data_IF_775657309455
#
_entry.id   IF_775657309455
#
_cell.length_a   1.000
_cell.length_b   1.000
_cell.length_c   1.000
_cell.angle_alpha   90.00
_cell.angle_beta   90.00
_cell.angle_gamma   90.00
#
_symmetry.space_group_name_H-M   'P 1'
#
loop_
_entity.id
_entity.type
_entity.pdbx_description
1 polymer ?
#
# COMPACT_ATOMS: atom_id res chain seq x y z
N UNK A 1 -23.91 -2.21 -18.67
CA UNK A 1 -23.74 -1.06 -18.07
C UNK A 1 -22.48 -1.24 -17.74
N UNK A 2 -21.46 0.07 -18.38
CA UNK A 2 -20.30 0.22 -18.62
C UNK A 2 -19.71 0.30 -17.15
N UNK A 3 -18.69 -0.50 -16.58
CA UNK A 3 -17.50 -0.04 -15.13
C UNK A 3 -16.17 0.34 -16.00
N UNK A 4 -15.96 1.28 -15.41
CA UNK A 4 -14.70 2.10 -15.29
C UNK A 4 -13.70 1.26 -14.43
N UNK A 5 -12.11 0.87 -15.12
CA UNK A 5 -11.21 0.04 -14.07
C UNK A 5 -10.19 1.32 -13.84
N UNK A 6 -9.82 2.70 -12.90
CA UNK A 6 -8.94 3.65 -12.69
C UNK A 6 -7.75 3.01 -12.03
N UNK A 7 -6.73 3.02 -12.42
CA UNK A 7 -5.21 2.50 -11.86
C UNK A 7 -4.66 3.45 -11.82
N UNK A 8 -3.93 4.64 -10.58
CA UNK A 8 -3.29 5.02 -9.94
C UNK A 8 -2.09 4.45 -9.33
N UNK A 9 -1.18 5.20 -9.58
CA UNK A 9 0.35 4.56 -9.21
C UNK A 9 1.46 5.60 -8.70
N UNK A 10 2.01 5.61 -7.34
CA UNK A 10 2.65 6.73 -6.63
C UNK A 10 3.65 5.68 -6.10
N UNK A 11 4.77 6.37 -6.28
CA UNK A 11 5.89 5.72 -5.29
C UNK A 11 6.89 6.59 -4.50
N UNK A 12 7.10 5.97 -3.22
CA UNK A 12 7.90 7.02 -1.79
C UNK A 12 8.92 5.93 -1.73
N UNK A 13 10.61 6.53 -1.58
CA UNK A 13 11.64 5.49 -0.95
C UNK A 13 12.17 6.71 0.14
N UNK A 14 12.40 5.56 1.26
CA UNK A 14 13.14 5.77 2.50
C UNK A 14 14.05 4.77 2.78
N UNK A 15 15.36 5.36 3.24
CA UNK A 15 16.28 4.61 3.49
C UNK A 15 16.01 4.35 5.17
N UNK A 16 16.08 3.31 5.85
CA UNK A 16 16.36 3.62 7.65
C UNK A 16 17.52 1.98 8.08
N UNK A 17 18.62 2.88 8.63
CA UNK A 17 19.38 1.64 8.97
C UNK A 17 19.11 1.59 10.71
N UNK A 18 18.62 0.21 10.95
CA UNK A 18 18.72 0.30 12.50
C UNK A 18 19.33 -1.53 13.01
N UNK A 19 19.98 -2.07 14.02
CA UNK A 19 20.33 -3.24 14.35
C UNK A 19 19.58 -3.61 15.57
N UNK A 20 18.36 -5.08 14.55
CA UNK A 20 17.44 -5.23 14.89
C UNK A 20 17.45 -6.51 14.72
N UNK A 21 16.46 -7.42 14.98
CA UNK A 21 16.41 -8.92 14.55
C UNK A 21 16.06 -8.45 13.16
N UNK A 22 16.22 -9.76 12.37
CA UNK A 22 15.27 -10.54 11.35
C UNK A 22 13.48 -10.56 11.02
N UNK A 23 13.14 -10.86 12.32
CA UNK A 23 11.97 -10.60 12.66
C UNK A 23 11.21 -9.73 12.75
N UNK A 24 12.15 -8.66 13.26
CA UNK A 24 11.27 -7.28 13.81
C UNK A 24 11.55 -6.34 12.65
N UNK A 25 12.82 -6.72 12.06
CA UNK A 25 12.99 -5.96 10.41
C UNK A 25 11.96 -6.34 9.46
N UNK A 26 11.57 -7.62 8.83
CA UNK A 26 10.51 -7.91 8.71
C UNK A 26 9.41 -7.12 9.27
N UNK A 27 8.40 -7.46 9.88
CA UNK A 27 7.25 -6.41 10.78
C UNK A 27 7.15 -5.45 10.71
N UNK A 28 8.99 -4.55 10.69
CA UNK A 28 9.27 -3.31 10.75
C UNK A 28 8.72 -2.71 9.24
N UNK A 29 8.98 -3.99 8.11
CA UNK A 29 8.66 -3.28 7.15
C UNK A 29 7.57 -3.70 6.26
N UNK A 30 6.59 -4.49 6.70
CA UNK A 30 5.21 -4.89 6.64
C UNK A 30 4.34 -3.54 7.27
N UNK A 31 4.78 -3.29 8.59
CA UNK A 31 3.98 -1.57 9.51
C UNK A 31 3.93 -0.72 8.32
N UNK A 32 5.84 -0.45 8.28
CA UNK A 32 5.94 0.86 7.26
C UNK A 32 4.78 1.08 6.36
N UNK A 33 5.24 -0.26 5.09
CA UNK A 33 4.41 -0.42 3.58
C UNK A 33 2.95 -0.43 4.10
N UNK A 34 2.05 -0.87 5.49
CA UNK A 34 1.10 -0.59 5.43
C UNK A 34 0.48 0.85 5.83
N UNK A 35 0.86 1.37 6.75
CA UNK A 35 0.95 2.62 7.07
C UNK A 35 0.75 3.71 5.84
N UNK A 36 1.86 3.41 5.32
CA UNK A 36 1.86 4.28 3.65
C UNK A 36 0.93 3.96 2.51
N UNK A 37 0.82 2.97 1.89
CA UNK A 37 -0.42 2.57 1.80
C UNK A 37 -1.77 2.98 2.17
N UNK A 38 -1.70 3.00 3.44
CA UNK A 38 -3.33 3.22 4.21
C UNK A 38 -3.19 4.70 3.92
N UNK A 39 -2.66 5.49 3.83
CA UNK A 39 -2.78 6.80 3.92
C UNK A 39 -3.39 7.27 2.64
N UNK A 40 -3.22 6.52 1.71
CA UNK A 40 -3.55 7.05 0.26
C UNK A 40 -5.24 5.87 -0.09
N UNK A 41 -5.96 5.65 0.99
CA UNK A 41 -7.14 4.90 1.05
C UNK A 41 -8.16 6.40 0.74
N UNK A 42 -8.74 6.37 0.16
CA UNK A 42 -9.64 7.31 -0.44
C UNK A 42 -10.66 7.11 0.93
N UNK A 43 -11.24 8.37 1.09
CA UNK A 43 -12.17 8.71 2.29
C UNK A 43 -13.97 7.94 1.61
N UNK A 44 -14.19 7.04 3.10
CA UNK A 44 -15.51 6.19 2.72
C UNK A 44 -14.91 5.31 2.15
N UNK A 45 -13.64 4.58 1.06
CA UNK A 45 -13.29 3.61 0.90
C UNK A 45 -13.73 2.08 1.89
N UNK A 46 -14.42 1.12 1.76
CA UNK A 46 -14.12 0.27 2.67
C UNK A 46 -12.93 -1.17 1.98
N UNK A 47 -11.93 -1.12 2.81
CA UNK A 47 -11.09 -2.61 2.96
C UNK A 47 -11.94 -3.62 3.10
N UNK A 48 -11.37 -4.71 1.51
CA UNK A 48 -11.94 -5.82 1.73
C UNK A 48 -11.07 -6.79 1.99
N UNK A 49 -10.11 -6.72 1.49
CA UNK A 49 -8.43 -8.06 1.57
C UNK A 49 -7.30 -6.91 1.88
N UNK A 50 -6.30 -7.46 2.75
CA UNK A 50 -4.99 -7.59 2.97
C UNK A 50 -4.41 -8.51 3.05
N UNK A 51 -3.37 -8.07 2.21
CA UNK A 51 -1.95 -9.40 2.25
C UNK A 51 -0.90 -9.05 2.02
N UNK A 52 0.03 -9.66 2.83
CA UNK A 52 1.21 -9.34 2.99
C UNK A 52 2.07 -10.34 2.72
N UNK A 53 3.31 -10.01 1.81
CA UNK A 53 4.31 -11.24 0.96
C UNK A 53 5.47 -10.71 1.51
N UNK A 54 6.42 -11.64 1.58
CA UNK A 54 7.96 -11.52 1.61
C UNK A 54 8.49 -12.44 0.57
N UNK A 55 9.58 -11.12 -0.36
CA UNK A 55 10.24 -11.42 -1.07
C UNK A 55 11.62 -11.73 -1.04
N UNK A 56 12.24 -12.32 -1.27
CA UNK A 56 13.95 -12.47 -1.01
C UNK A 56 14.14 -12.50 -2.22
N UNK A 57 15.19 -11.89 -3.06
CA UNK A 57 16.00 -11.75 -3.90
C UNK A 57 17.02 -12.07 -4.15
N UNK A 58 17.68 -12.48 -5.29
CA UNK A 58 19.06 -13.30 -5.70
C UNK A 58 20.51 -12.23 -4.33
N UNK A 59 20.35 -10.61 -4.23
CA UNK A 59 20.93 -10.33 -3.23
C UNK A 59 20.93 -10.89 -1.70
N UNK A 60 19.76 -11.38 -1.46
CA UNK A 60 19.73 -11.50 0.20
C UNK A 60 19.05 -10.36 0.81
N UNK A 61 18.31 -9.29 -0.25
CA UNK A 61 17.55 -8.71 0.16
C UNK A 61 16.15 -8.98 0.46
N UNK A 62 15.93 -8.77 1.57
CA UNK A 62 14.05 -8.84 1.97
C UNK A 62 13.23 -7.74 1.65
N UNK A 63 11.88 -8.10 1.06
CA UNK A 63 10.87 -7.26 0.65
C UNK A 63 9.77 -7.49 0.99
N UNK A 64 9.21 -6.34 2.14
CA UNK A 64 7.48 -6.69 2.07
C UNK A 64 6.92 -6.09 1.02
N UNK A 65 6.00 -6.65 0.90
CA UNK A 65 5.67 -6.26 -0.26
C UNK A 65 3.61 -6.33 0.59
N UNK A 66 2.86 -5.46 0.35
CA UNK A 66 1.87 -4.92 1.15
C UNK A 66 0.91 -4.35 0.18
N UNK A 67 -0.67 -5.52 0.41
CA UNK A 67 -1.28 -5.15 -0.82
C UNK A 67 -2.80 -4.67 -0.18
N UNK A 68 -3.37 -3.68 -0.22
CA UNK A 68 -4.91 -3.03 0.52
C UNK A 68 -5.81 -3.32 -0.43
N UNK A 69 -6.83 -3.93 -0.18
CA UNK A 69 -7.95 -4.06 -1.57
C UNK A 69 -8.78 -3.24 -1.19
N UNK A 70 -9.70 -2.19 -2.04
CA UNK A 70 -10.51 -1.24 -1.50
C UNK A 70 -11.75 -1.58 -2.51
N UNK A 71 -13.08 -1.30 -2.10
CA UNK A 71 -14.19 -0.89 -2.32
C UNK A 71 -14.45 0.66 -2.52
N UNK A 72 -14.91 1.08 -3.49
CA UNK A 72 -14.98 2.89 -3.32
C UNK A 72 -16.17 2.38 -4.20
N UNK A 73 -16.84 3.55 -4.03
CA UNK A 73 -18.27 4.07 -4.71
C UNK A 73 -17.74 5.25 -5.84
N UNK A 74 -17.48 5.01 -7.02
CA UNK A 74 -16.84 5.67 -8.20
C UNK A 74 -18.26 6.67 -8.99
N UNK A 75 -19.26 6.55 -8.47
CA UNK A 75 -20.46 7.43 -8.80
C UNK A 75 -20.64 8.37 -8.15
N UNK A 76 -20.46 8.90 -7.05
CA UNK A 76 -20.06 10.63 -5.96
C UNK A 76 -19.40 11.04 -6.79
N UNK A 77 -19.73 12.13 -7.50
CA UNK A 77 -18.81 13.47 -7.75
C UNK A 77 -18.00 14.03 -6.46
N UNK A 78 -16.67 14.08 -6.45
CA UNK A 78 -15.74 14.66 -6.00
C UNK A 78 -15.82 16.07 -5.74
N UNK A 79 -16.72 16.88 -4.95
CA UNK A 79 -16.21 18.03 -4.57
C UNK A 79 -14.48 18.66 -4.69
N UNK A 80 -14.26 18.85 -5.79
CA UNK A 80 -13.38 19.64 -5.99
C UNK A 80 -11.89 18.99 -6.46
N UNK A 81 -11.37 19.07 -7.87
CA UNK A 81 -9.72 19.40 -8.16
C UNK A 81 -9.52 19.38 -9.66
N UNK A 82 -10.44 20.05 -10.57
CA UNK A 82 -10.23 20.70 -11.52
C UNK A 82 -9.78 22.14 -11.74
N UNK A 83 -8.90 22.05 -12.28
CA UNK A 83 -7.42 23.28 -12.37
C UNK A 83 -7.27 23.08 -13.76
#
# INVERSE_FOLDING_TARGET
>A
MPFGLIIERYYENDVIEADISLEDAKENAASVAYKKAAKNIPEGAKIVDRKVEFIENENGEIVADVIIECLEDIGVAKENGGE
#
